data_IF_372295062511
#
_entry.id   IF_372295062511
#
_cell.length_a   1.000
_cell.length_b   1.000
_cell.length_c   1.000
_cell.angle_alpha   90.00
_cell.angle_beta   90.00
_cell.angle_gamma   90.00
#
_symmetry.space_group_name_H-M   'P 1'
#
loop_
_entity.id
_entity.type
_entity.pdbx_description
1 polymer ?
#
# COMPACT_ATOMS: atom_id res chain seq x y z
N UNK A 1 -0.84 -1.35 6.43
CA UNK A 1 0.53 -2.03 5.70
C UNK A 1 1.43 -1.56 6.27
N UNK A 2 3.03 -2.24 6.06
CA UNK A 2 4.14 -1.30 5.78
C UNK A 2 4.10 0.00 4.68
N UNK A 3 4.85 0.82 4.66
CA UNK A 3 5.33 1.82 3.49
C UNK A 3 5.93 0.90 2.42
N UNK A 4 5.35 0.83 1.13
CA UNK A 4 5.54 -0.04 0.09
C UNK A 4 5.35 0.62 -1.51
N UNK A 5 5.74 0.23 -2.26
CA UNK A 5 6.16 0.71 -3.52
C UNK A 5 5.13 -0.76 -4.87
N UNK A 6 5.15 -0.68 -5.73
CA UNK A 6 4.20 -1.59 -6.81
C UNK A 6 5.34 -2.54 -7.84
N UNK A 7 6.15 -2.60 -7.72
CA UNK A 7 7.28 -2.85 -8.98
C UNK A 7 6.81 -3.20 -10.03
N UNK A 8 7.28 -1.48 -10.41
CA UNK A 8 6.28 -0.82 -11.70
C UNK A 8 5.21 -1.55 -12.09
N UNK A 9 4.20 -1.53 -11.27
CA UNK A 9 2.79 -2.23 -11.55
C UNK A 9 1.85 -1.44 -11.42
N UNK A 10 0.82 -1.14 -12.55
CA UNK A 10 -0.54 -0.30 -11.47
C UNK A 10 -1.07 -0.89 -10.64
N UNK A 11 -1.57 -0.25 -9.82
CA UNK A 11 -2.37 -0.91 -8.03
C UNK A 11 -3.81 0.04 -8.41
N UNK A 12 -4.74 -0.64 -8.47
CA UNK A 12 -6.40 0.05 -8.03
C UNK A 12 -6.65 -0.65 -7.38
N UNK A 13 -7.36 -0.04 -6.18
CA UNK A 13 -7.86 0.32 -4.93
C UNK A 13 -9.22 0.68 -4.60
N UNK A 14 -10.04 -0.50 -4.75
CA UNK A 14 -11.38 0.10 -4.12
C UNK A 14 -11.91 -0.24 -3.11
N UNK A 15 -12.85 0.80 -1.87
CA UNK A 15 -13.07 0.35 -1.20
C UNK A 15 -14.44 -0.87 -1.08
N UNK A 16 -14.37 -1.70 -0.89
CA UNK A 16 -16.11 -2.72 -0.64
C UNK A 16 -16.22 -2.66 0.59
N UNK A 17 -15.81 -2.15 1.85
CA UNK A 17 -16.49 -2.56 2.60
C UNK A 17 -15.83 -1.77 4.03
N UNK A 18 -16.38 -0.56 4.78
CA UNK A 18 -16.05 0.17 6.24
C UNK A 18 -14.85 1.59 4.89
N UNK A 19 -14.18 1.86 6.17
CA UNK A 19 -12.85 3.08 5.54
C UNK A 19 -11.48 2.49 5.23
N UNK A 20 -10.57 2.73 4.59
CA UNK A 20 -9.26 2.77 4.49
C UNK A 20 -8.29 4.16 4.53
N UNK A 21 -7.92 4.73 5.34
CA UNK A 21 -6.66 5.67 5.71
C UNK A 21 -5.35 5.48 4.34
N UNK A 22 -5.40 5.97 3.24
CA UNK A 22 -4.62 5.73 2.76
C UNK A 22 -3.53 6.68 2.71
N UNK A 23 -1.85 6.78 2.97
CA UNK A 23 -0.85 7.97 3.29
C UNK A 23 0.15 7.84 2.06
N UNK A 24 0.33 8.69 1.44
CA UNK A 24 1.11 9.09 0.71
C UNK A 24 2.45 9.69 1.07
N UNK A 25 3.34 8.89 0.23
CA UNK A 25 4.85 9.29 0.90
C UNK A 25 5.41 9.78 -0.56
N UNK A 26 6.82 10.10 -0.19
CA UNK A 26 7.94 10.08 -1.12
C UNK A 26 8.49 9.32 -1.19
N UNK A 27 9.87 8.75 -1.98
CA UNK A 27 10.80 7.93 -2.23
C UNK A 27 11.65 8.58 -1.25
N UNK A 28 12.48 7.53 -1.15
CA UNK A 28 13.23 8.51 0.13
C UNK A 28 14.69 8.81 -0.68
N UNK A 29 15.24 9.78 0.18
CA UNK A 29 16.43 10.04 -0.71
C UNK A 29 18.00 9.34 -0.56
N UNK A 30 18.53 9.30 -1.67
CA UNK A 30 19.98 8.85 -1.72
C UNK A 30 20.92 9.04 -0.61
N UNK A 31 20.39 10.00 0.38
CA UNK A 31 21.98 10.15 1.61
C UNK A 31 21.06 10.40 2.52
N UNK A 32 21.13 9.11 3.65
CA UNK A 32 20.61 8.78 4.97
C UNK A 32 19.65 7.86 5.43
N UNK A 33 20.00 7.59 6.82
CA UNK A 33 18.90 7.73 7.70
C UNK A 33 17.80 8.73 7.89
N UNK A 34 17.09 9.18 6.96
CA UNK A 34 16.22 10.36 7.03
C UNK A 34 14.46 9.53 7.17
N UNK A 35 14.07 10.44 8.35
CA UNK A 35 12.52 9.90 7.84
C UNK A 35 11.49 10.34 6.83
N UNK A 36 11.00 9.23 5.90
CA UNK A 36 10.12 9.39 4.56
C UNK A 36 9.34 11.05 4.95
N UNK A 37 8.97 11.34 4.06
CA UNK A 37 8.12 12.99 4.05
C UNK A 37 7.06 12.01 4.08
N UNK A 38 5.96 12.45 3.83
CA UNK A 38 5.04 12.14 4.04
C UNK A 38 4.26 13.18 3.19
N UNK A 39 3.58 13.08 2.00
CA UNK A 39 3.21 13.82 0.71
C UNK A 39 1.52 14.26 1.16
N UNK A 40 1.02 13.34 1.45
CA UNK A 40 -0.69 13.40 1.85
C UNK A 40 -1.21 12.46 2.66
N UNK A 41 -2.68 12.80 3.08
CA UNK A 41 -3.29 11.37 3.27
C UNK A 41 -4.75 11.93 2.98
N UNK A 42 -5.40 10.54 2.76
CA UNK A 42 -7.01 10.56 2.75
C UNK A 42 -7.77 9.60 3.03
N UNK A 43 -8.92 9.75 3.57
CA UNK A 43 -9.65 8.63 4.26
C UNK A 43 -11.06 8.10 3.34
N UNK A 44 -10.04 6.88 2.32
CA UNK A 44 -11.24 6.06 1.26
C UNK A 44 -12.62 5.81 2.18
N UNK A 45 -13.52 6.11 1.55
CA UNK A 45 -15.07 5.40 1.80
C UNK A 45 -15.41 4.43 0.96
N UNK A 46 -16.56 3.80 1.44
CA UNK A 46 -17.07 2.48 0.61
C UNK A 46 -17.34 3.24 -0.98
N UNK A 47 -16.95 2.27 -2.02
CA UNK A 47 -17.19 2.26 -3.31
C UNK A 47 -15.89 3.35 -3.61
N UNK A 48 -15.18 4.45 -3.46
CA UNK A 48 -14.35 4.82 -3.59
C UNK A 48 -13.58 4.32 -4.07
N UNK A 49 -12.49 4.76 -5.36
CA UNK A 49 -11.77 3.90 -6.25
C UNK A 49 -10.43 4.80 -5.83
N UNK A 50 -9.23 4.31 -5.66
CA UNK A 50 -7.89 5.35 -5.88
C UNK A 50 -6.72 3.73 -7.10
N UNK A 51 -6.02 4.89 -7.65
CA UNK A 51 -4.88 4.61 -8.38
C UNK A 51 -3.56 5.08 -7.99
N UNK A 52 -2.28 4.17 -8.13
CA UNK A 52 -1.45 4.29 -7.65
C UNK A 52 -0.32 3.65 -8.50
N UNK A 53 0.71 4.37 -8.72
CA UNK A 53 1.78 3.47 -9.32
C UNK A 53 3.48 4.12 -8.68
N UNK A 54 4.10 3.51 -8.89
CA UNK A 54 5.91 3.96 -8.77
C UNK A 54 6.02 5.78 -8.75
N UNK A 55 5.54 5.91 -10.30
CA UNK A 55 6.20 7.53 -10.34
C UNK A 55 5.26 8.39 -9.26
N UNK A 56 4.16 8.18 -8.70
CA UNK A 56 3.17 8.68 -7.98
C UNK A 56 4.13 9.04 -6.57
N UNK A 57 4.27 7.67 -6.28
CA UNK A 57 5.15 7.26 -4.74
C UNK A 57 4.94 6.43 -3.85
N UNK A 58 5.54 5.97 -3.16
CA UNK A 58 4.89 5.21 -1.98
C UNK A 58 3.44 5.26 -1.36
N UNK A 59 2.79 4.17 -0.39
CA UNK A 59 1.69 4.44 0.37
C UNK A 59 1.82 3.55 1.13
N UNK A 60 0.86 4.07 2.53
CA UNK A 60 0.70 2.82 3.56
C UNK A 60 -1.31 2.82 3.81
N UNK A 61 -1.64 2.06 3.86
CA UNK A 61 -3.03 2.06 3.95
C UNK A 61 -3.63 1.21 5.32
N UNK A 62 -3.98 1.82 6.02
CA UNK A 62 -4.47 1.78 7.13
C UNK A 62 -6.41 1.22 7.63
N UNK A 63 -6.60 0.27 8.34
CA UNK A 63 -7.64 -0.03 8.80
C UNK A 63 -7.95 1.49 10.48
N UNK A 64 -7.91 2.35 10.30
CA UNK A 64 -8.08 3.03 11.50
C UNK A 64 -9.19 2.78 12.20
N UNK A 65 -10.56 1.87 12.08
CA UNK A 65 -11.28 1.72 12.75
C UNK A 65 -10.96 0.73 13.93
N UNK A 66 -11.42 1.05 15.09
CA UNK A 66 -10.57 0.08 16.10
C UNK A 66 -12.11 -1.05 16.91
N UNK A 67 -12.99 -0.83 15.42
CA UNK A 67 -14.47 -1.90 15.92
C UNK A 67 -15.04 -2.03 14.58
N UNK A 68 -14.44 -1.72 13.51
CA UNK A 68 -14.87 -2.23 12.28
C UNK A 68 -13.83 -2.68 10.86
N UNK A 69 -14.39 -4.12 10.93
CA UNK A 69 -13.59 -4.68 9.57
C UNK A 69 -13.49 -3.30 8.20
N UNK A 70 -12.43 -3.78 7.63
CA UNK A 70 -12.12 -3.24 6.02
C UNK A 70 -12.00 -3.97 5.19
N UNK A 71 -12.33 -3.83 4.09
CA UNK A 71 -12.04 -4.91 2.92
C UNK A 71 -12.03 -3.52 1.42
N UNK A 72 -10.92 -4.07 0.94
CA UNK A 72 -10.66 -3.65 -0.54
C UNK A 72 -10.21 -4.30 -1.32
N UNK A 73 -10.84 -4.21 -3.11
CA UNK A 73 -10.47 -4.76 -4.19
C UNK A 73 -9.36 -4.09 -4.16
N UNK A 74 -7.82 -5.05 -4.38
CA UNK A 74 -6.78 -4.59 -5.47
C UNK A 74 -7.12 -5.39 -6.98
N UNK A 75 -6.49 -4.28 -7.61
CA UNK A 75 -6.02 -5.14 -8.92
C UNK A 75 -4.14 -4.66 -9.78
N UNK A 76 -3.66 -5.43 -9.46
CA UNK A 76 -2.48 -4.91 -10.14
C UNK A 76 -1.93 -5.83 -11.44
N UNK A 77 -1.58 -4.56 -12.41
CA UNK A 77 -1.02 -5.06 -13.80
C UNK A 77 0.17 -4.16 -13.78
N UNK A 78 1.39 -5.16 -14.53
CA UNK A 78 1.26 -6.87 -14.19
C UNK A 78 1.18 -6.92 -13.19
N UNK A 79 1.27 -8.55 -12.89
CA UNK A 79 0.97 -9.08 -11.93
C UNK A 79 2.58 -9.20 -11.18
N UNK A 80 2.70 -8.71 -9.84
CA UNK A 80 4.00 -9.34 -8.93
C UNK A 80 4.03 -9.94 -7.87
N UNK A 81 4.84 -10.56 -7.46
CA UNK A 81 4.82 -11.75 -6.36
C UNK A 81 5.67 -10.88 -4.90
N UNK A 82 6.41 -10.00 -5.01
CA UNK A 82 7.31 -9.39 -4.17
C UNK A 82 7.29 -7.78 -4.43
N UNK A 83 7.08 -7.07 -3.43
CA UNK A 83 7.83 -5.81 -3.50
C UNK A 83 8.43 -5.30 -2.51
N UNK A 84 9.01 -4.01 -2.03
CA UNK A 84 9.68 -3.18 -1.24
C UNK A 84 8.78 -2.69 -0.19
N UNK A 85 9.34 -3.08 1.06
CA UNK A 85 8.52 -2.05 2.19
C UNK A 85 9.46 -1.43 2.88
N UNK A 86 8.85 0.26 3.14
CA UNK A 86 9.93 0.82 3.39
C UNK A 86 10.05 0.94 5.49
N UNK A 87 11.01 1.25 6.07
CA UNK A 87 11.30 1.74 7.11
C UNK A 87 10.49 3.34 7.09
N UNK A 88 10.01 3.82 7.88
CA UNK A 88 9.13 5.20 7.84
C UNK A 88 10.21 5.95 8.41
N UNK A 89 11.19 5.61 10.00
CA UNK A 89 12.23 6.57 10.38
C UNK A 89 13.56 6.65 9.28
N UNK A 90 13.60 5.66 8.40
CA UNK A 90 15.57 5.09 8.29
C UNK A 90 15.07 5.83 6.42
N UNK A 91 14.38 5.14 5.73
CA UNK A 91 13.84 5.44 4.23
C UNK A 91 14.34 3.97 4.12
N UNK A 92 15.23 3.11 4.76
CA UNK A 92 15.30 1.95 4.60
C UNK A 92 14.78 0.91 3.93
N UNK A 93 14.86 0.21 2.42
CA UNK A 93 14.21 -0.62 2.14
C UNK A 93 14.13 -2.62 2.48
N UNK A 94 13.23 -3.08 2.89
CA UNK A 94 13.67 -4.79 2.27
C UNK A 94 13.04 -5.23 1.69
N UNK A 95 12.99 -6.14 0.69
CA UNK A 95 12.56 -6.68 -0.47
C UNK A 95 11.44 -7.76 0.36
N UNK A 96 10.15 -8.08 0.65
CA UNK A 96 9.09 -8.89 0.79
C UNK A 96 8.68 -9.79 -0.27
N UNK A 97 8.79 -10.89 -0.12
CA UNK A 97 7.48 -11.85 -0.93
C UNK A 97 6.05 -11.97 -0.50
N UNK A 98 5.60 -11.41 -1.22
CA UNK A 98 3.73 -11.65 -0.90
C UNK A 98 3.25 -13.01 -0.84
N UNK A 99 2.22 -13.05 -0.34
CA UNK A 99 1.78 -14.57 0.20
C UNK A 99 0.45 -14.36 -0.41
N UNK A 100 -0.45 -14.72 -1.00
CA UNK A 100 -2.32 -15.27 -1.04
C UNK A 100 -2.17 -15.96 0.76
N UNK A 101 -3.68 -15.17 1.27
CA UNK A 101 -3.82 -15.87 2.42
C UNK A 101 -5.10 -17.22 1.61
N UNK A 102 -5.82 -16.92 0.91
CA UNK A 102 -6.57 -17.77 0.06
C UNK A 102 -6.49 -17.65 -1.90
N UNK A 103 -6.59 -18.92 -1.95
CA UNK A 103 -6.87 -18.57 -4.05
C UNK A 103 -8.54 -19.12 -4.52
N UNK A 104 -9.11 -18.59 -4.79
CA UNK A 104 -10.01 -18.84 -5.39
C UNK A 104 -11.18 -19.19 -4.66
N UNK A 105 -11.24 -18.71 -3.01
CA UNK A 105 -11.97 -19.20 -1.73
C UNK A 105 -11.25 -20.31 -1.02
N UNK A 106 -10.28 -20.96 -1.80
CA UNK A 106 -9.50 -21.87 -0.92
C UNK A 106 -8.48 -21.57 -0.29
N UNK A 107 -8.27 -21.74 0.96
CA UNK A 107 -7.02 -21.78 1.86
C UNK A 107 -5.75 -22.50 1.62
N UNK A 108 -4.79 -21.75 1.21
CA UNK A 108 -3.56 -22.27 0.37
C UNK A 108 -2.75 -22.28 2.03
#
# INVERSE_FOLDING_TARGET
SSIHDRTDSHCFMKILQGNLKETLFGWPEKKGNVEMAKKSECVLRENQCVYINDSIGLHRVENISHTESAVSLHLYSPSFDSCNTFDQRTGHKHKVKMTFYSKFVERT
#
